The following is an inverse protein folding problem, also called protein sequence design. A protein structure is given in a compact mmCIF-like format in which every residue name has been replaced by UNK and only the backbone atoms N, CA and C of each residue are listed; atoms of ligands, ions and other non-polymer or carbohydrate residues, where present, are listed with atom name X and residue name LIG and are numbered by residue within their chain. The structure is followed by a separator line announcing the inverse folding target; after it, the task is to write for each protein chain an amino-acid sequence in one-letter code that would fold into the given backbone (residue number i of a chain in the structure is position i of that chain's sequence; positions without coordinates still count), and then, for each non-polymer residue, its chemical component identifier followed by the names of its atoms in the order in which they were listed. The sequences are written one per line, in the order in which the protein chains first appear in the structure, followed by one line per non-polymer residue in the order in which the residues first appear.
data_IF_580954205458
#
_entry.id   IF_580954205458
#
_cell.length_a   1.000
_cell.length_b   1.000
_cell.length_c   1.000
_cell.angle_alpha   90.00
_cell.angle_beta   90.00
_cell.angle_gamma   90.00
#
_symmetry.space_group_name_H-M   'P 1'
#
loop_
_entity.id
_entity.type
_entity.pdbx_description
1 polymer ?
#
# COMPACT_ATOMS: atom_id res chain seq x y z
N UNK A 1 10.20 -34.76 1.21
CA UNK A 1 10.09 -33.83 0.28
C UNK A 1 8.85 -32.75 -0.13
N UNK A 2 7.62 -33.06 1.04
CA UNK A 2 6.44 -32.70 0.65
C UNK A 2 6.24 -31.10 1.97
N UNK A 3 6.98 -31.18 2.78
CA UNK A 3 7.60 -29.79 3.84
C UNK A 3 8.00 -29.37 2.73
N UNK A 4 8.60 -29.44 1.80
CA UNK A 4 9.27 -28.17 0.88
C UNK A 4 8.50 -27.39 -0.38
N UNK A 5 7.49 -28.30 -0.50
CA UNK A 5 6.06 -28.46 -1.62
C UNK A 5 5.49 -26.91 -0.75
N UNK A 6 4.95 -27.33 0.56
CA UNK A 6 3.81 -26.75 0.79
C UNK A 6 4.65 -25.30 1.21
N UNK A 7 5.98 -25.49 1.59
CA UNK A 7 6.27 -24.22 1.85
C UNK A 7 6.49 -22.98 0.25
N UNK A 8 6.42 -23.51 -0.44
CA UNK A 8 6.97 -22.98 -2.08
C UNK A 8 5.05 -22.65 -2.15
N UNK A 9 4.25 -23.32 -2.45
CA UNK A 9 2.95 -22.91 -2.65
C UNK A 9 2.44 -21.64 -1.35
N UNK A 10 2.93 -21.92 -0.06
CA UNK A 10 2.79 -20.96 0.81
C UNK A 10 3.63 -19.57 0.14
N UNK A 11 4.52 -19.39 -0.38
CA UNK A 11 5.39 -18.52 -0.50
C UNK A 11 4.87 -17.65 -1.99
N UNK A 12 4.44 -18.25 -2.64
CA UNK A 12 3.14 -18.16 -3.80
C UNK A 12 2.55 -17.29 -3.48
N UNK A 13 1.74 -17.83 -2.67
CA UNK A 13 0.10 -17.35 -2.06
C UNK A 13 0.31 -15.99 -1.15
N UNK A 14 1.52 -15.96 -0.57
CA UNK A 14 1.56 -14.79 0.08
C UNK A 14 2.42 -13.38 -0.80
N UNK A 15 3.62 -13.89 -2.20
CA UNK A 15 3.35 -13.19 -3.36
C UNK A 15 2.19 -12.52 -3.78
N UNK A 16 1.32 -13.63 -4.22
CA UNK A 16 -0.02 -13.05 -5.05
C UNK A 16 -0.92 -11.94 -3.91
N UNK A 17 -1.24 -11.98 -2.53
CA UNK A 17 -1.60 -11.02 -1.62
C UNK A 17 -1.11 -10.15 -1.70
N UNK A 18 0.27 -9.81 -1.28
CA UNK A 18 1.20 -8.75 -1.41
C UNK A 18 0.74 -7.81 -2.94
N UNK A 19 1.05 -8.99 -3.97
CA UNK A 19 0.51 -8.32 -5.54
C UNK A 19 -0.77 -7.83 -5.34
N UNK A 20 -1.86 -8.31 -5.07
CA UNK A 20 -3.28 -7.85 -4.95
C UNK A 20 -3.14 -6.32 -3.69
N UNK A 21 -2.38 -6.48 -2.78
CA UNK A 21 -2.77 -5.15 -1.83
C UNK A 21 -2.03 -3.99 -2.60
N UNK A 22 -0.45 -4.53 -3.26
CA UNK A 22 -0.18 -3.08 -4.09
C UNK A 22 -1.23 -2.36 -5.23
N UNK A 23 -1.71 -3.23 -5.86
CA UNK A 23 -3.39 -2.70 -6.72
C UNK A 23 -4.08 -2.09 -5.76
N UNK A 24 -4.70 -2.84 -4.66
CA UNK A 24 -5.32 -1.63 -3.45
C UNK A 24 -5.04 -0.78 -3.28
N UNK A 25 -3.87 -0.28 -2.81
CA UNK A 25 -3.07 0.23 -2.38
C UNK A 25 -2.65 1.75 -3.42
N UNK A 26 -2.51 1.69 -4.67
CA UNK A 26 -2.02 2.06 -5.64
C UNK A 26 -3.41 2.82 -6.16
N UNK A 27 -4.74 1.76 -6.32
CA UNK A 27 -5.94 2.91 -6.10
C UNK A 27 -6.24 3.30 -5.42
N UNK A 28 -6.34 3.07 -4.08
CA UNK A 28 -6.72 4.30 -2.99
C UNK A 28 -6.13 5.39 -3.16
N UNK A 29 -4.45 5.16 -3.28
CA UNK A 29 -3.84 6.31 -3.14
C UNK A 29 -4.47 7.48 -4.65
N UNK A 30 -4.19 7.02 -5.70
CA UNK A 30 -4.80 7.68 -7.15
C UNK A 30 -6.10 8.39 -6.85
N UNK A 31 -7.42 7.77 -6.15
CA UNK A 31 -8.51 8.07 -5.39
C UNK A 31 -8.20 9.71 -4.69
N UNK A 32 -7.75 9.12 -3.87
CA UNK A 32 -6.65 10.47 -2.92
C UNK A 32 -5.90 11.37 -3.76
N UNK A 33 -5.30 11.60 -4.54
CA UNK A 33 -5.08 12.46 -5.25
C UNK A 33 -5.64 13.44 -5.99
N UNK A 34 -6.94 12.11 -7.07
CA UNK A 34 -7.99 13.30 -7.70
C UNK A 34 -8.96 13.77 -6.75
N UNK A 35 -8.86 13.89 -5.69
CA UNK A 35 -9.60 14.65 -4.33
C UNK A 35 -8.95 15.63 -4.20
N UNK A 36 -7.92 15.53 -4.05
CA UNK A 36 -6.87 17.00 -3.89
C UNK A 36 -7.25 17.85 -5.28
N UNK A 37 -7.12 17.42 -6.21
CA UNK A 37 -7.07 17.64 -7.71
C UNK A 37 -7.98 18.62 -7.71
N UNK A 38 -9.46 17.92 -7.44
CA UNK A 38 -10.94 18.79 -7.04
C UNK A 38 -10.31 19.62 -5.86
N UNK A 39 -10.35 19.07 -4.99
CA UNK A 39 -10.43 20.36 -3.97
C UNK A 39 -9.63 21.70 -4.49
N UNK A 40 -8.00 21.45 -4.88
CA UNK A 40 -7.40 22.40 -5.30
C UNK A 40 -8.50 23.16 -6.90
N UNK A 41 -8.73 22.58 -7.06
CA UNK A 41 -9.69 23.26 -8.34
C UNK A 41 -10.52 24.10 -8.21
N UNK A 42 -11.76 23.79 -6.88
CA UNK A 42 -12.99 24.34 -6.38
C UNK A 42 -12.99 24.93 -5.59
N UNK A 43 -12.02 25.09 -4.47
CA UNK A 43 -12.33 25.78 -3.11
C UNK A 43 -10.99 26.52 -3.45
N UNK A 44 -10.71 27.64 -2.46
CA UNK A 44 -9.86 28.48 -2.47
C UNK A 44 -8.78 27.98 -0.93
N UNK A 45 -7.61 28.77 -0.91
CA UNK A 45 -7.02 28.17 -0.26
C UNK A 45 -6.89 28.41 1.45
N UNK A 46 -7.75 29.19 1.69
CA UNK A 46 -7.90 29.51 3.20
C UNK A 46 -9.43 27.93 3.72
N UNK A 47 -10.24 28.22 2.33
CA UNK A 47 -11.50 26.85 2.55
C UNK A 47 -10.46 25.49 2.66
N UNK A 48 -8.97 25.31 1.66
CA UNK A 48 -8.57 24.12 2.30
C UNK A 48 -7.90 24.05 3.53
N UNK A 49 -6.77 24.93 3.77
CA UNK A 49 -6.37 25.10 4.75
C UNK A 49 -7.31 24.39 5.87
N UNK A 50 -8.15 25.00 5.79
CA UNK A 50 -8.97 24.88 7.15
C UNK A 50 -10.15 23.46 7.19
N UNK A 51 -9.57 22.69 6.25
CA UNK A 51 -10.38 21.89 5.95
C UNK A 51 -10.06 20.26 6.24
N UNK A 52 -10.93 19.80 7.55
CA UNK A 52 -9.99 18.53 7.85
C UNK A 52 -10.22 17.12 7.07
N UNK A 53 -11.51 17.31 5.77
CA UNK A 53 -11.46 16.58 4.80
C UNK A 53 -10.73 16.50 3.63
N UNK A 54 -10.23 17.74 3.56
CA UNK A 54 -8.38 17.49 2.25
C UNK A 54 -7.43 17.30 3.17
N UNK A 55 -7.51 17.71 4.55
CA UNK A 55 -6.08 17.03 5.22
C UNK A 55 -5.83 15.48 5.56
N UNK A 56 -7.53 14.97 5.42
CA UNK A 56 -7.61 13.72 6.12
C UNK A 56 -7.31 12.62 4.59
N UNK A 57 -8.01 13.25 3.62
CA UNK A 57 -7.41 12.87 1.92
C UNK A 57 -5.47 12.55 1.87
N UNK A 58 -5.35 14.00 2.30
CA UNK A 58 -4.03 14.26 1.82
C UNK A 58 -3.36 13.28 2.61
N UNK A 59 -3.07 13.09 3.94
CA UNK A 59 -2.63 11.95 5.04
C UNK A 59 -3.03 10.33 4.24
N UNK A 60 -3.78 10.57 3.64
CA UNK A 60 -4.67 9.44 3.29
C UNK A 60 -3.31 8.73 1.92
N UNK A 61 -3.31 9.83 1.19
CA UNK A 61 -2.44 9.74 0.19
C UNK A 61 -1.17 9.22 0.39
N UNK A 62 -0.21 10.12 1.18
CA UNK A 62 1.00 9.89 1.86
C UNK A 62 1.14 8.70 2.32
N UNK A 63 -0.13 7.98 3.77
CA UNK A 63 -0.04 6.56 3.88
C UNK A 63 -0.07 5.57 2.77
N UNK A 64 -0.89 5.49 1.39
CA UNK A 64 -0.46 4.84 0.81
C UNK A 64 0.58 5.05 -0.20
N UNK A 65 1.36 6.29 -0.41
CA UNK A 65 3.03 6.03 -0.69
C UNK A 65 3.72 5.16 0.23
N UNK A 66 3.80 5.72 1.76
CA UNK A 66 4.41 5.06 2.62
C UNK A 66 4.41 2.99 2.71
N UNK A 67 2.88 2.85 2.63
CA UNK A 67 2.25 1.39 2.75
C UNK A 67 3.29 0.69 1.26
N UNK A 68 2.98 1.02 -0.19
CA UNK A 68 3.71 1.04 -1.11
C UNK A 68 5.11 0.57 -1.00
N UNK A 69 5.87 1.80 -0.48
CA UNK A 69 7.37 1.37 -0.09
C UNK A 69 7.58 -0.06 0.84
N UNK A 70 6.80 -0.31 1.64
CA UNK A 70 6.94 -1.26 2.47
C UNK A 70 6.63 -2.66 2.20
N UNK A 71 5.59 -2.43 1.55
CA UNK A 71 4.99 -3.74 0.57
C UNK A 71 5.79 -4.30 -0.79
N UNK A 72 6.47 -3.37 -1.81
CA UNK A 72 7.32 -3.44 -2.43
C UNK A 72 8.61 -3.95 -1.57
N UNK A 73 9.02 -3.69 -0.68
CA UNK A 73 10.42 -3.78 -0.07
C UNK A 73 10.23 -5.39 0.38
N UNK A 74 9.03 -6.07 1.01
CA UNK A 74 8.47 -7.26 1.17
C UNK A 74 8.65 -8.66 0.03
N UNK A 75 8.37 -7.68 -0.66
CA UNK A 75 8.22 -8.83 -2.14
C UNK A 75 9.33 -8.55 -2.47
N UNK A 76 10.50 -7.82 -2.77
CA UNK A 76 11.92 -8.11 -3.23
C UNK A 76 12.86 -8.65 -2.19
N UNK A 77 12.29 -8.92 -1.08
CA UNK A 77 12.99 -9.60 -0.14
C UNK A 77 12.37 -11.08 -0.63
N UNK A 78 11.70 -10.88 -0.99
CA UNK A 78 10.93 -12.45 -1.15
C UNK A 78 10.51 -13.17 0.50
N UNK A 79 9.94 -12.69 0.64
CA UNK A 79 8.48 -13.07 2.14
C UNK A 79 9.42 -13.74 2.89
N UNK A 80 9.80 -13.03 3.92
CA UNK A 80 10.47 -13.29 5.27
C UNK A 80 10.04 -14.30 6.01
N UNK A 81 8.33 -14.03 5.76
CA UNK A 81 7.43 -15.24 7.18
C UNK A 81 7.71 -16.76 6.71
N UNK A 82 8.69 -17.07 6.20
CA UNK A 82 9.16 -18.37 6.11
C UNK A 82 10.33 -18.90 7.08
N UNK A 83 10.76 -18.17 7.79
CA UNK A 83 11.83 -18.15 8.35
C UNK A 83 11.63 -18.41 10.20
N UNK A 84 11.01 -19.60 10.42
CA UNK A 84 11.48 -20.30 11.90
C UNK A 84 12.06 -21.38 11.10
N UNK A 85 13.30 -21.44 11.82
CA UNK A 85 14.39 -22.65 11.99
C UNK A 85 15.48 -22.58 10.45
N UNK A 86 16.05 -22.25 10.37
CA UNK A 86 17.99 -22.52 9.84
C UNK A 86 18.91 -21.83 11.30
N UNK A 87 19.11 -21.95 12.40
CA UNK A 87 20.41 -21.87 12.96
C UNK A 87 20.57 -23.02 12.59
#
# INVERSE_FOLDING_TARGET
MAKRQDNEKLREQWRHKLMTLVGCVTHAQVVADQAIGLANRFMKYDEMDDSDAVRTVENLSCMCEEALQVICAELAKGTRLGNGETK
#
